data_IF_533177392292
#
_entry.id   IF_533177392292
#
_cell.length_a   1.000
_cell.length_b   1.000
_cell.length_c   1.000
_cell.angle_alpha   90.00
_cell.angle_beta   90.00
_cell.angle_gamma   90.00
#
_symmetry.space_group_name_H-M   'P 1'
#
loop_
_entity.id
_entity.type
_entity.pdbx_description
1 polymer ?
#
# COMPACT_ATOMS: atom_id res chain seq x y z
N UNK A 1 -8.02 -11.37 15.78
CA UNK A 1 -7.37 -9.72 16.55
C UNK A 1 -7.87 -9.90 17.85
N UNK A 2 -8.98 -9.02 18.64
CA UNK A 2 -8.92 -8.83 19.52
C UNK A 2 -8.75 -9.73 20.24
N UNK A 3 -9.57 -10.76 20.57
CA UNK A 3 -9.35 -12.46 21.14
C UNK A 3 -8.04 -12.78 21.55
N UNK A 4 -7.17 -12.37 20.57
CA UNK A 4 -5.46 -12.76 20.63
C UNK A 4 -4.96 -12.09 21.70
N UNK A 5 -5.57 -10.70 21.29
CA UNK A 5 -4.94 -9.59 22.51
C UNK A 5 -5.78 -9.74 23.57
N UNK A 6 -6.85 -9.97 24.24
CA UNK A 6 -7.67 -10.69 25.46
C UNK A 6 -6.41 -11.55 25.99
N UNK A 7 -6.24 -12.25 25.49
CA UNK A 7 -5.33 -13.78 25.94
C UNK A 7 -3.71 -12.94 26.29
N UNK A 8 -3.82 -12.08 25.52
CA UNK A 8 -2.19 -11.18 25.53
C UNK A 8 -0.79 -11.60 24.65
N UNK A 9 -1.64 -12.00 23.45
CA UNK A 9 -0.79 -11.95 22.52
C UNK A 9 -0.87 -11.15 21.83
N UNK A 10 0.55 -10.62 21.23
CA UNK A 10 0.81 -9.86 20.17
C UNK A 10 0.21 -10.08 18.85
N UNK A 11 -0.63 -9.33 18.42
CA UNK A 11 -1.50 -10.16 16.74
C UNK A 11 -1.34 -9.35 15.99
N UNK A 12 -1.12 -9.33 14.54
CA UNK A 12 -1.42 -8.40 13.43
C UNK A 12 -2.37 -9.04 12.57
N UNK A 13 -2.87 -8.51 11.45
CA UNK A 13 -3.52 -8.28 10.63
C UNK A 13 -2.79 -9.59 9.24
N UNK A 14 -3.83 -9.62 7.94
CA UNK A 14 -2.38 -10.31 7.37
C UNK A 14 -0.77 -9.87 7.36
N UNK A 15 -0.03 -10.48 7.31
CA UNK A 15 1.25 -10.60 7.48
C UNK A 15 1.98 -9.37 5.96
N UNK A 16 2.59 -7.88 6.41
CA UNK A 16 2.83 -6.81 5.93
C UNK A 16 1.59 -5.71 5.52
N UNK A 17 0.44 -6.25 5.94
CA UNK A 17 -0.47 -5.51 4.91
C UNK A 17 -1.26 -4.16 6.14
N UNK A 18 -0.80 -4.23 7.80
CA UNK A 18 -0.89 -3.10 9.16
C UNK A 18 -1.66 -2.28 8.58
N UNK A 19 -3.05 -2.95 8.39
CA UNK A 19 -4.34 -1.99 8.31
C UNK A 19 -5.27 -2.35 9.98
N UNK A 20 -4.61 -2.79 10.57
CA UNK A 20 -5.04 -3.02 12.44
C UNK A 20 -3.88 -2.55 13.00
N UNK A 21 -4.43 -2.04 14.37
CA UNK A 21 -3.10 -1.59 15.10
C UNK A 21 -2.86 -2.95 15.80
N UNK A 22 -1.49 -3.07 15.81
CA UNK A 22 -1.24 -4.20 16.89
C UNK A 22 -1.37 -4.21 17.90
N UNK A 23 -2.06 -5.64 18.52
CA UNK A 23 -2.01 -5.85 19.84
C UNK A 23 -0.89 -6.13 21.20
N UNK A 24 -1.01 -5.13 22.05
CA UNK A 24 0.29 -5.66 22.98
C UNK A 24 1.77 -4.73 22.39
N UNK A 25 1.56 -3.61 21.37
CA UNK A 25 2.85 -3.30 21.14
C UNK A 25 4.03 -3.01 22.23
N UNK A 26 3.43 -2.75 23.07
CA UNK A 26 4.51 -2.57 24.49
C UNK A 26 5.66 -3.94 24.54
N UNK A 27 5.09 -5.19 24.20
CA UNK A 27 5.88 -6.05 24.46
C UNK A 27 7.04 -6.40 23.43
N UNK A 28 6.57 -5.90 21.77
CA UNK A 28 7.74 -5.94 21.25
C UNK A 28 8.58 -4.61 20.91
N UNK A 29 7.95 -3.64 21.64
CA UNK A 29 9.02 -2.81 21.93
C UNK A 29 9.82 -2.84 23.46
N UNK A 30 9.46 -3.61 24.52
CA UNK A 30 10.46 -4.37 25.35
C UNK A 30 11.26 -5.49 24.69
N UNK A 31 11.03 -5.84 23.56
CA UNK A 31 11.44 -7.20 23.12
C UNK A 31 13.01 -6.44 22.05
N UNK A 32 12.37 -5.42 21.62
CA UNK A 32 13.21 -4.99 20.57
C UNK A 32 14.52 -4.52 21.70
N UNK A 33 14.13 -3.70 22.88
CA UNK A 33 14.88 -3.60 24.06
C UNK A 33 15.77 -4.25 24.61
N UNK A 34 15.54 -5.72 24.76
CA UNK A 34 16.31 -6.68 24.71
C UNK A 34 17.54 -6.80 23.87
N UNK A 35 17.11 -6.56 22.40
CA UNK A 35 17.96 -6.87 21.75
C UNK A 35 18.88 -6.08 21.54
N UNK A 36 19.02 -4.79 21.69
CA UNK A 36 19.29 -4.02 21.82
C UNK A 36 20.71 -3.60 23.10
N UNK A 37 20.22 -4.31 24.34
CA UNK A 37 21.20 -4.48 25.26
C UNK A 37 21.74 -5.59 25.35
N UNK A 38 21.42 -6.81 24.01
CA UNK A 38 22.02 -7.82 23.69
C UNK A 38 21.74 -8.91 25.04
N UNK A 39 20.49 -8.65 25.34
CA UNK A 39 19.99 -9.51 26.70
C UNK A 39 19.81 -10.96 26.21
N UNK A 40 19.14 -11.89 26.60
CA UNK A 40 17.99 -12.80 26.17
C UNK A 40 16.86 -12.63 26.43
N UNK A 41 15.74 -12.78 25.63
CA UNK A 41 14.31 -12.49 25.33
C UNK A 41 13.52 -13.14 24.33
N UNK A 42 12.30 -13.36 24.58
CA UNK A 42 11.91 -14.74 23.36
C UNK A 42 10.14 -13.40 23.14
N UNK A 43 10.04 -13.50 22.47
CA UNK A 43 8.41 -12.71 22.14
C UNK A 43 7.76 -13.54 21.11
N UNK A 44 6.24 -13.81 20.97
CA UNK A 44 5.15 -14.24 20.22
C UNK A 44 4.12 -13.39 18.97
N UNK A 45 4.46 -12.97 17.79
CA UNK A 45 3.60 -12.49 17.22
C UNK A 45 2.72 -13.38 16.16
N UNK A 46 1.37 -13.33 16.13
CA UNK A 46 0.39 -13.91 15.46
C UNK A 46 -0.25 -13.08 14.07
N UNK A 47 0.41 -13.36 13.24
CA UNK A 47 -0.61 -12.74 12.23
C UNK A 47 -1.31 -13.40 11.83
N UNK A 48 -2.60 -12.96 11.63
CA UNK A 48 -4.20 -13.78 11.00
C UNK A 48 -4.07 -13.75 9.55
N UNK A 49 -4.61 -14.74 8.57
CA UNK A 49 -4.65 -15.32 7.44
C UNK A 49 -6.30 -14.76 7.32
N UNK A 50 -6.31 -14.75 6.05
CA UNK A 50 -8.31 -14.71 5.53
C UNK A 50 -8.90 -15.77 5.60
N UNK A 51 -8.58 -17.19 5.79
CA UNK A 51 -9.00 -18.00 6.07
C UNK A 51 -9.60 -18.52 7.74
N UNK A 52 -8.98 -17.53 8.49
CA UNK A 52 -8.90 -17.66 9.66
C UNK A 52 -7.90 -18.48 9.86
N UNK A 53 -7.16 -18.70 9.45
CA UNK A 53 -5.79 -19.76 9.36
C UNK A 53 -4.73 -18.42 10.50
N UNK A 54 -3.22 -19.11 10.96
CA UNK A 54 -2.47 -18.07 10.88
C UNK A 54 -1.25 -18.44 11.18
N UNK A 55 -0.19 -17.28 10.58
CA UNK A 55 1.22 -17.18 10.39
C UNK A 55 1.85 -16.41 12.29
N UNK A 56 2.75 -17.99 12.86
CA UNK A 56 3.06 -17.59 14.09
C UNK A 56 4.54 -17.30 14.06
N UNK A 57 5.07 -16.27 14.87
CA UNK A 57 6.48 -16.02 14.52
C UNK A 57 7.22 -16.15 15.86
N UNK A 58 8.21 -16.84 16.18
CA UNK A 58 8.52 -16.74 17.76
C UNK A 58 9.92 -16.43 17.30
N UNK A 59 9.86 -15.37 18.34
CA UNK A 59 10.90 -14.23 17.86
C UNK A 59 12.31 -14.86 19.40
N UNK A 60 13.11 -15.25 19.38
CA UNK A 60 14.04 -15.63 20.30
C UNK A 60 15.42 -14.55 19.98
N UNK A 61 15.94 -13.87 21.03
CA UNK A 61 17.58 -13.12 21.20
C UNK A 61 18.39 -13.55 22.31
N UNK A 62 19.63 -13.63 21.41
CA UNK A 62 20.70 -13.78 22.49
C UNK A 62 22.13 -13.29 21.86
N UNK A 63 22.87 -12.73 23.05
CA UNK A 63 23.63 -11.33 22.93
C UNK A 63 23.35 -10.83 21.72
N UNK A 64 22.10 -10.30 21.17
CA UNK A 64 21.77 -9.02 20.35
C UNK A 64 21.47 -9.65 18.93
N UNK A 65 21.69 -10.90 18.67
CA UNK A 65 21.26 -11.77 17.72
C UNK A 65 19.85 -12.14 17.53
N UNK A 66 18.97 -12.12 16.63
CA UNK A 66 17.49 -12.66 16.28
C UNK A 66 17.75 -13.91 15.59
N UNK A 67 16.62 -14.83 16.41
CA UNK A 67 16.36 -15.90 15.54
C UNK A 67 14.88 -15.92 15.84
N UNK A 68 14.33 -16.23 14.73
CA UNK A 68 12.62 -16.30 14.71
C UNK A 68 12.00 -17.30 13.99
N UNK A 69 11.10 -18.42 14.55
CA UNK A 69 10.80 -19.70 14.35
C UNK A 69 9.61 -19.16 13.29
N UNK A 70 9.44 -19.24 12.29
CA UNK A 70 7.86 -18.86 11.34
C UNK A 70 7.20 -20.25 11.40
N UNK A 71 6.00 -20.54 11.88
CA UNK A 71 5.18 -21.77 11.75
C UNK A 71 3.60 -21.13 10.90
N UNK A 72 3.31 -21.79 9.77
CA UNK A 72 1.91 -21.45 9.22
C UNK A 72 1.21 -22.90 9.74
N UNK A 73 -0.23 -22.10 10.02
CA UNK A 73 -1.00 -22.99 10.64
C UNK A 73 -2.43 -22.82 9.90
N UNK A 74 -3.21 -24.27 9.56
CA UNK A 74 -3.95 -23.53 7.93
C UNK A 74 -5.26 -24.45 8.58
N UNK A 75 -6.44 -24.65 8.14
CA UNK A 75 -7.73 -25.41 8.24
C UNK A 75 -7.76 -26.40 7.18
N UNK A 76 -7.46 -27.75 7.60
CA UNK A 76 -7.81 -28.73 6.41
C UNK A 76 -8.68 -30.15 7.25
N UNK A 77 -10.11 -29.57 6.78
CA UNK A 77 -11.06 -30.32 6.55
C UNK A 77 -11.52 -30.06 8.20
N UNK A 78 -11.79 -28.80 9.10
CA UNK A 78 -11.80 -28.53 9.99
C UNK A 78 -11.34 -28.33 11.09
N UNK A 79 -10.25 -28.88 11.04
CA UNK A 79 -8.91 -29.34 11.79
C UNK A 79 -7.74 -28.57 11.41
N UNK A 80 -7.07 -27.94 12.44
CA UNK A 80 -5.96 -27.07 12.91
C UNK A 80 -4.54 -27.86 12.60
N UNK A 81 -3.75 -27.88 11.05
CA UNK A 81 -2.67 -28.24 11.10
C UNK A 81 -1.09 -27.48 10.50
N UNK A 82 -0.31 -27.64 11.34
CA UNK A 82 0.72 -26.67 10.99
C UNK A 82 1.27 -27.74 9.49
N UNK A 83 1.36 -26.84 8.20
CA UNK A 83 1.64 -26.86 7.07
C UNK A 83 3.09 -26.55 6.62
N UNK A 84 3.54 -25.10 7.57
CA UNK A 84 5.15 -25.51 7.37
C UNK A 84 5.79 -24.60 8.31
N UNK A 85 6.84 -25.30 8.74
CA UNK A 85 8.05 -24.28 9.92
C UNK A 85 8.72 -24.36 9.90
N UNK A 86 9.63 -23.45 10.18
CA UNK A 86 11.31 -22.98 9.68
C UNK A 86 11.78 -21.90 10.69
N UNK A 87 12.76 -22.31 11.25
CA UNK A 87 13.85 -21.60 12.09
C UNK A 87 14.93 -21.18 11.43
N UNK A 88 15.19 -19.79 11.34
CA UNK A 88 16.34 -18.97 10.87
C UNK A 88 16.68 -17.68 11.61
N UNK A 89 17.90 -17.10 11.49
CA UNK A 89 18.66 -16.01 11.91
C UNK A 89 17.83 -14.93 11.43
N UNK A 90 17.50 -13.94 12.08
CA UNK A 90 17.11 -12.36 10.58
C UNK A 90 18.45 -12.09 10.30
N UNK A 91 18.79 -11.71 8.88
CA UNK A 91 20.08 -11.37 8.77
C UNK A 91 19.66 -9.75 8.54
N UNK A 92 18.24 -9.42 8.69
CA UNK A 92 18.25 -8.04 9.08
C UNK A 92 17.32 -7.63 9.97
N UNK A 93 17.51 -7.10 10.75
CA UNK A 93 16.46 -6.56 11.88
C UNK A 93 16.65 -5.19 12.04
N UNK A 94 15.85 -4.31 12.12
CA UNK A 94 15.65 -3.20 12.43
C UNK A 94 14.42 -2.23 13.12
N UNK A 95 14.28 -1.57 13.97
CA UNK A 95 13.21 -0.80 14.74
C UNK A 95 12.98 0.45 14.71
N UNK A 96 12.65 1.05 13.40
CA UNK A 96 12.24 2.37 13.15
C UNK A 96 11.78 3.27 13.90
N UNK A 97 12.52 4.51 14.10
CA UNK A 97 11.73 5.94 14.84
C UNK A 97 10.50 5.93 14.65
N UNK A 98 9.90 5.98 13.67
CA UNK A 98 8.30 5.70 13.36
C UNK A 98 7.49 4.43 13.95
N UNK A 99 8.39 3.30 14.72
CA UNK A 99 7.85 2.77 15.19
C UNK A 99 7.62 1.26 14.30
N UNK A 100 8.19 0.82 12.82
CA UNK A 100 7.91 -0.24 12.27
C UNK A 100 9.43 -1.13 12.61
N UNK A 101 8.59 -2.62 12.87
CA UNK A 101 9.64 -3.86 12.94
C UNK A 101 9.85 -4.35 11.80
N UNK A 102 11.14 -4.08 10.91
CA UNK A 102 11.37 -4.88 9.91
C UNK A 102 12.53 -6.10 10.23
N UNK A 103 12.32 -7.42 10.10
CA UNK A 103 13.27 -8.55 9.66
C UNK A 103 12.99 -8.92 8.72
N UNK A 104 14.38 -9.64 8.48
CA UNK A 104 14.04 -10.73 7.05
C UNK A 104 15.01 -12.05 7.23
N UNK A 105 14.70 -13.24 6.47
CA UNK A 105 14.62 -14.06 5.97
C UNK A 105 16.19 -14.14 5.34
N UNK A 106 17.29 -14.70 5.55
CA UNK A 106 18.34 -14.68 4.30
C UNK A 106 17.53 -15.49 3.07
N UNK A 107 17.68 -15.09 1.79
CA UNK A 107 17.31 -15.91 0.41
C UNK A 107 18.37 -15.59 -0.22
N UNK A 108 18.76 -17.04 -1.14
CA UNK A 108 19.84 -17.26 -2.25
C UNK A 108 19.76 -15.84 -2.95
N UNK A 109 20.75 -15.83 -3.84
CA UNK A 109 20.95 -14.05 -5.04
C UNK A 109 20.12 -15.04 -5.80
N UNK A 110 19.20 -14.20 -6.21
CA UNK A 110 18.55 -14.58 -8.00
C UNK A 110 17.34 -15.38 -7.04
N UNK A 111 16.95 -15.45 -6.16
CA UNK A 111 15.76 -16.55 -5.94
C UNK A 111 14.60 -15.60 -5.91
N UNK A 112 13.86 -16.26 -6.82
CA UNK A 112 12.46 -15.85 -7.54
C UNK A 112 11.19 -16.14 -6.95
N UNK A 113 11.19 -16.54 -5.82
CA UNK A 113 9.69 -16.93 -4.57
C UNK A 113 9.95 -15.54 -3.31
N UNK A 114 9.10 -16.21 -2.40
CA UNK A 114 8.88 -15.05 -1.34
C UNK A 114 10.62 -14.71 -0.73
N UNK A 115 10.60 -13.27 -0.81
CA UNK A 115 12.06 -12.69 -0.58
C UNK A 115 11.72 -12.62 0.75
N UNK A 116 11.12 -12.64 1.77
CA UNK A 116 11.43 -13.87 3.06
C UNK A 116 11.44 -12.33 4.10
N UNK A 117 10.70 -11.20 3.84
CA UNK A 117 10.79 -9.22 4.47
C UNK A 117 9.59 -9.97 5.11
N UNK A 118 8.85 -8.92 6.74
CA UNK A 118 8.35 -9.04 7.29
C UNK A 118 8.40 -7.50 8.02
N UNK A 119 7.41 -6.77 7.80
CA UNK A 119 7.15 -4.87 8.16
C UNK A 119 6.08 -5.52 9.08
N UNK A 120 6.17 -4.86 10.98
CA UNK A 120 5.28 -4.46 11.69
C UNK A 120 5.09 -3.51 12.14
N UNK A 121 4.05 -2.74 11.86
CA UNK A 121 3.61 -1.37 12.31
C UNK A 121 3.58 -1.50 14.15
N UNK A 122 4.25 -1.30 15.00
CA UNK A 122 4.04 -1.62 16.42
C UNK A 122 3.12 -0.47 16.98
N UNK A 123 4.20 0.97 16.80
CA UNK A 123 3.15 2.07 16.94
C UNK A 123 1.77 1.90 16.50
N UNK A 124 0.70 2.23 17.36
CA UNK A 124 -0.39 2.43 16.40
C UNK A 124 -0.93 3.83 15.86
N UNK A 125 -1.52 3.55 14.93
CA UNK A 125 -2.21 4.78 14.39
C UNK A 125 -3.67 5.10 15.23
N UNK A 126 -3.73 6.43 14.66
CA UNK A 126 -5.21 6.90 15.06
C UNK A 126 -6.28 6.24 13.49
N UNK A 127 -7.12 5.84 14.01
CA UNK A 127 -8.60 4.96 13.56
C UNK A 127 -8.85 5.71 12.49
N UNK A 128 -8.97 6.93 12.52
CA UNK A 128 -9.06 8.12 11.27
C UNK A 128 -8.81 7.94 10.11
N UNK A 129 -6.84 7.85 10.57
CA UNK A 129 -5.96 7.80 9.49
C UNK A 129 -6.12 6.56 8.93
N UNK A 130 -6.73 5.66 9.34
CA UNK A 130 -6.61 4.35 8.17
C UNK A 130 -8.25 4.11 7.90
N UNK A 131 -9.00 4.53 8.26
CA UNK A 131 -10.47 4.71 7.37
C UNK A 131 -10.33 5.76 6.12
N UNK A 132 -9.54 6.94 6.91
CA UNK A 132 -9.48 7.66 5.23
C UNK A 132 -8.14 7.25 4.59
N UNK A 133 -6.90 6.20 4.73
CA UNK A 133 -6.19 5.35 4.00
C UNK A 133 -7.08 4.49 3.28
N UNK A 134 -7.73 4.14 3.66
CA UNK A 134 -8.64 2.76 2.97
C UNK A 134 -9.65 3.62 2.43
N UNK A 135 -10.25 4.26 2.38
CA UNK A 135 -11.13 5.42 1.53
C UNK A 135 -10.76 5.94 0.50
N UNK A 136 -9.49 6.76 0.83
CA UNK A 136 -9.00 7.80 -0.50
C UNK A 136 -7.95 7.40 -0.65
N UNK A 137 -7.02 6.66 -0.20
CA UNK A 137 -5.74 6.73 -0.77
C UNK A 137 -5.28 5.03 -1.50
N UNK A 138 -5.50 3.69 -0.37
CA UNK A 138 -5.10 2.64 -1.13
C UNK A 138 -6.07 2.36 -2.53
N UNK A 139 -7.27 2.79 -3.13
CA UNK A 139 -7.69 2.61 -4.68
C UNK A 139 -6.85 2.88 -5.25
N UNK A 140 -6.12 3.95 -5.60
CA UNK A 140 -5.20 4.35 -6.47
C UNK A 140 -3.89 3.95 -6.11
N UNK A 141 -3.37 3.93 -4.42
CA UNK A 141 -1.97 3.33 -4.72
C UNK A 141 -0.77 4.22 -5.62
N UNK A 142 0.55 3.51 -4.85
CA UNK A 142 1.72 3.53 -5.82
C UNK A 142 2.01 2.75 -7.27
N UNK A 143 1.23 1.66 -7.22
CA UNK A 143 1.28 0.74 -8.88
C UNK A 143 0.79 1.21 -9.31
N UNK A 144 1.34 1.71 -10.40
CA UNK A 144 1.09 1.59 -12.02
C UNK A 144 0.72 2.78 -12.16
N UNK A 145 0.91 3.77 -11.77
CA UNK A 145 0.62 5.28 -12.14
C UNK A 145 1.10 6.03 -10.74
N UNK A 146 1.05 7.46 -11.25
CA UNK A 146 2.38 8.30 -10.43
C UNK A 146 1.57 9.53 -10.22
N UNK A 147 0.41 9.23 -9.67
CA UNK A 147 -0.57 10.42 -8.82
C UNK A 147 -0.09 11.22 -7.83
N UNK A 148 0.47 10.46 -6.69
CA UNK A 148 0.91 10.54 -5.56
C UNK A 148 2.63 10.76 -5.51
N UNK A 149 3.05 10.75 -7.19
CA UNK A 149 4.36 10.61 -7.27
C UNK A 149 4.64 12.27 -7.69
N UNK A 150 3.78 13.25 -7.64
CA UNK A 150 3.86 14.04 -8.76
C UNK A 150 3.39 15.23 -7.53
N UNK A 151 3.37 16.65 -7.76
CA UNK A 151 2.90 17.86 -7.85
C UNK A 151 1.97 18.40 -8.78
N UNK A 152 0.87 18.15 -8.12
CA UNK A 152 -0.35 18.54 -9.01
C UNK A 152 -1.39 19.80 -7.86
N UNK A 153 -2.05 20.03 -8.76
CA UNK A 153 -3.27 20.93 -8.31
C UNK A 153 -4.56 20.79 -8.71
N UNK A 154 -6.04 20.88 -8.90
CA UNK A 154 -7.04 21.31 -9.44
C UNK A 154 -6.71 21.91 -10.67
N UNK A 155 -6.31 23.16 -11.01
CA UNK A 155 -6.17 23.88 -12.10
C UNK A 155 -4.81 23.99 -12.40
N UNK A 156 -3.84 22.91 -12.09
CA UNK A 156 -2.99 22.08 -12.58
C UNK A 156 -2.72 20.60 -12.43
N UNK A 157 -3.26 19.88 -13.31
CA UNK A 157 -3.27 18.18 -13.72
C UNK A 157 -2.34 17.83 -14.50
N UNK A 158 -1.53 18.86 -14.28
CA UNK A 158 -0.07 18.23 -15.47
C UNK A 158 0.75 17.24 -15.26
N UNK A 159 0.95 16.48 -15.58
CA UNK A 159 1.77 15.42 -15.43
C UNK A 159 0.81 14.09 -14.92
N UNK A 160 -0.44 14.25 -14.47
CA UNK A 160 -1.62 12.95 -14.32
C UNK A 160 -1.42 12.20 -15.77
N UNK A 161 -1.66 10.98 -15.60
CA UNK A 161 -1.99 9.96 -16.79
C UNK A 161 -3.27 9.18 -16.42
N UNK A 162 -4.30 10.38 -16.79
CA UNK A 162 -5.86 9.41 -16.93
C UNK A 162 -6.66 7.99 -17.11
N UNK A 163 -5.44 7.11 -17.97
CA UNK A 163 -5.60 6.09 -18.63
C UNK A 163 -5.06 4.89 -17.25
N UNK A 164 -4.07 5.28 -16.79
CA UNK A 164 -3.66 4.73 -15.29
C UNK A 164 -4.98 4.94 -14.15
N UNK A 165 -5.18 6.13 -13.83
CA UNK A 165 -6.23 6.52 -13.05
C UNK A 165 -7.50 6.10 -13.41
N UNK A 166 -7.63 5.91 -15.16
CA UNK A 166 -9.03 5.25 -15.55
C UNK A 166 -9.27 3.96 -14.72
N UNK A 167 -8.15 3.39 -15.05
CA UNK A 167 -7.91 1.66 -14.45
C UNK A 167 -8.31 1.74 -13.12
N UNK A 168 -7.59 2.44 -12.09
CA UNK A 168 -7.64 2.52 -10.73
C UNK A 168 -9.08 2.50 -10.35
N UNK A 169 -9.82 3.49 -10.81
CA UNK A 169 -11.06 4.49 -10.37
C UNK A 169 -12.06 4.29 -10.99
N UNK A 170 -11.82 3.15 -11.84
CA UNK A 170 -12.68 2.44 -12.40
C UNK A 170 -14.38 1.45 -11.44
N UNK A 171 -13.31 0.72 -10.43
CA UNK A 171 -14.09 -0.34 -9.52
C UNK A 171 -15.04 0.62 -8.17
N UNK A 172 -14.37 1.97 -8.03
CA UNK A 172 -14.61 2.64 -7.21
C UNK A 172 -16.39 3.64 -7.74
N UNK A 173 -16.21 3.60 -9.26
CA UNK A 173 -16.98 4.19 -10.03
C UNK A 173 -18.41 3.44 -9.40
N UNK A 174 -18.12 2.15 -10.55
CA UNK A 174 -19.30 1.20 -10.81
C UNK A 174 -19.43 0.19 -10.07
N UNK A 175 -18.69 -0.23 -9.05
CA UNK A 175 -18.35 -1.54 -8.01
C UNK A 175 -18.40 -2.38 -9.26
N UNK A 176 -17.80 -2.66 -10.20
CA UNK A 176 -17.64 -4.15 -10.89
C UNK A 176 -15.95 -3.93 -11.43
N UNK A 177 -15.53 -5.16 -11.10
CA UNK A 177 -13.81 -5.02 -12.03
C UNK A 177 -14.02 -4.21 -13.39
N UNK A 178 -12.64 -3.76 -14.10
CA UNK A 178 -12.64 -3.27 -15.23
C UNK A 178 -12.72 -3.94 -16.01
N UNK A 179 -13.36 -3.77 -17.21
CA UNK A 179 -13.90 -5.10 -18.30
C UNK A 179 -13.26 -4.71 -19.31
N UNK A 180 -11.87 -4.37 -19.62
CA UNK A 180 -10.93 -3.89 -20.32
C UNK A 180 -9.68 -4.80 -19.97
N UNK A 181 -9.33 -5.68 -20.68
CA UNK A 181 -8.41 -6.88 -20.26
C UNK A 181 -6.99 -6.30 -20.55
N UNK A 182 -6.15 -6.93 -19.74
CA UNK A 182 -4.82 -6.38 -20.07
C UNK A 182 -4.14 -7.52 -19.98
N UNK A 183 -3.25 -7.06 -21.52
CA UNK A 183 -2.07 -8.55 -22.25
C UNK A 183 -0.55 -7.91 -22.06
N UNK A 184 0.30 -9.11 -22.22
CA UNK A 184 1.52 -8.49 -21.69
C UNK A 184 2.12 -7.37 -22.92
N UNK A 185 1.52 -7.24 -23.99
CA UNK A 185 2.08 -5.82 -24.81
C UNK A 185 1.42 -4.65 -24.36
N UNK A 186 0.14 -4.77 -23.58
CA UNK A 186 -0.67 -4.07 -23.19
C UNK A 186 -1.65 -3.79 -24.39
N UNK A 187 -3.00 -3.50 -24.63
CA UNK A 187 -3.96 -3.52 -25.36
C UNK A 187 -5.02 -2.57 -25.23
N UNK A 188 -5.12 -1.73 -26.48
CA UNK A 188 -5.87 -0.64 -26.92
C UNK A 188 -7.12 -0.76 -27.10
N UNK A 189 -8.44 0.03 -26.12
CA UNK A 189 -9.22 0.11 -26.61
C UNK A 189 -10.51 1.65 -26.73
N UNK A 190 -11.18 1.29 -27.61
CA UNK A 190 -12.19 2.57 -27.58
C UNK A 190 -13.14 2.71 -27.03
N UNK A 191 -12.97 3.27 -25.42
CA UNK A 191 -13.81 3.43 -24.12
C UNK A 191 -14.84 4.65 -24.52
N UNK A 192 -16.29 4.18 -24.46
CA UNK A 192 -17.12 5.39 -25.01
C UNK A 192 -17.08 6.37 -24.03
N UNK A 193 -17.21 7.84 -24.46
CA UNK A 193 -16.60 9.08 -23.55
C UNK A 193 -17.75 8.90 -21.97
N UNK A 194 -18.87 8.33 -22.56
CA UNK A 194 -19.60 8.51 -21.20
C UNK A 194 -19.23 7.70 -19.83
N UNK A 195 -18.63 6.85 -20.57
CA UNK A 195 -17.86 5.66 -19.90
C UNK A 195 -16.70 6.25 -19.49
N UNK A 196 -15.63 6.76 -19.85
CA UNK A 196 -14.29 7.17 -19.13
C UNK A 196 -14.66 8.58 -18.41
N UNK A 197 -15.53 9.75 -19.27
CA UNK A 197 -15.82 10.35 -18.31
C UNK A 197 -16.50 10.92 -17.03
N UNK A 198 -17.08 9.51 -16.90
CA UNK A 198 -17.65 9.35 -16.07
C UNK A 198 -16.77 8.71 -14.83
N UNK A 199 -15.59 8.12 -14.88
CA UNK A 199 -14.76 7.28 -13.99
C UNK A 199 -14.03 8.88 -13.38
N UNK A 200 -13.21 9.56 -14.45
CA UNK A 200 -12.56 10.92 -14.46
C UNK A 200 -12.79 11.88 -13.50
N UNK A 201 -14.45 12.25 -14.44
CA UNK A 201 -14.60 13.33 -13.46
C UNK A 201 -15.74 13.49 -11.78
N UNK A 202 -15.61 11.75 -11.64
CA UNK A 202 -16.11 11.79 -10.65
C UNK A 202 -15.45 12.01 -9.60
N UNK A 203 -14.00 12.04 -10.18
CA UNK A 203 -12.81 11.93 -8.73
C UNK A 203 -12.17 13.00 -8.92
N UNK A 204 -12.01 13.92 -10.16
CA UNK A 204 -11.09 14.89 -10.46
C UNK A 204 -12.07 16.19 -10.65
N UNK A 205 -12.05 17.16 -10.58
CA UNK A 205 -12.76 18.38 -10.77
C UNK A 205 -12.28 18.69 -12.24
N UNK A 206 -12.82 18.96 -13.35
CA UNK A 206 -12.56 19.72 -14.34
C UNK A 206 -13.62 19.41 -15.76
N UNK A 207 -13.84 20.18 -16.64
CA UNK A 207 -15.08 19.82 -17.64
C UNK A 207 -14.78 19.32 -18.47
N UNK A 208 -15.31 19.02 -19.19
CA UNK A 208 -15.42 17.41 -20.09
C UNK A 208 -14.03 18.22 -21.55
N UNK A 209 -13.60 19.41 -21.88
CA UNK A 209 -13.28 19.58 -23.05
C UNK A 209 -11.74 19.75 -22.31
N UNK A 210 -11.22 19.94 -21.11
CA UNK A 210 -10.01 20.04 -20.28
C UNK A 210 -9.96 18.68 -20.53
N UNK A 211 -10.78 17.47 -20.27
CA UNK A 211 -9.81 16.01 -20.00
C UNK A 211 -10.16 15.45 -21.46
N UNK A 212 -10.90 16.21 -22.26
CA UNK A 212 -10.64 15.42 -23.85
C UNK A 212 -9.36 16.01 -24.06
N UNK A 213 -9.04 16.91 -23.88
CA UNK A 213 -7.76 17.72 -24.33
C UNK A 213 -6.38 17.36 -23.65
N UNK A 214 -6.69 16.67 -22.66
CA UNK A 214 -5.54 15.41 -21.63
C UNK A 214 -5.17 14.05 -22.88
N UNK A 215 -6.57 13.52 -22.88
CA UNK A 215 -6.49 11.96 -23.36
C UNK A 215 -6.82 12.02 -24.96
N UNK A 216 -6.89 10.86 -25.10
CA UNK A 216 -6.58 9.94 -26.68
C UNK A 216 -8.17 10.36 -27.13
N UNK A 217 -8.70 11.52 -27.01
CA UNK A 217 -10.11 11.68 -26.71
C UNK A 217 -10.34 11.57 -28.87
N UNK A 218 -11.20 10.54 -29.37
CA UNK A 218 -11.46 10.27 -30.93
C UNK A 218 -12.75 11.38 -31.05
N UNK A 219 -12.79 12.38 -31.31
CA UNK A 219 -14.25 13.03 -31.32
C UNK A 219 -15.30 11.86 -32.62
N UNK A 220 -14.79 11.42 -33.76
CA UNK A 220 -15.33 11.00 -34.49
C UNK A 220 -16.12 9.99 -33.90
N UNK A 221 -15.51 9.17 -32.86
CA UNK A 221 -15.94 7.86 -32.47
C UNK A 221 -16.65 7.84 -30.98
N UNK A 222 -16.75 9.57 -30.59
CA UNK A 222 -17.26 9.80 -29.49
C UNK A 222 -16.70 8.93 -28.45
N UNK A 223 -15.01 8.66 -28.51
CA UNK A 223 -14.91 7.62 -27.36
C UNK A 223 -13.22 7.96 -26.86
N UNK A 224 -12.53 7.58 -25.93
CA UNK A 224 -11.11 7.56 -25.66
C UNK A 224 -10.55 6.36 -26.05
N UNK A 225 -9.26 6.66 -26.53
CA UNK A 225 -8.18 5.50 -26.85
C UNK A 225 -7.38 5.05 -25.59
N UNK A 226 -8.14 4.37 -25.01
CA UNK A 226 -7.09 3.81 -23.62
C UNK A 226 -6.66 2.75 -23.78
N UNK A 227 -5.54 2.50 -23.00
CA UNK A 227 -4.35 1.51 -23.52
C UNK A 227 -4.22 0.81 -22.26
N UNK A 228 -4.35 -0.25 -21.87
CA UNK A 228 -3.78 -0.36 -20.81
C UNK A 228 -2.04 -1.09 -20.56
N UNK A 229 -1.72 -1.05 -19.39
CA UNK A 229 -0.04 -0.99 -19.18
C UNK A 229 -0.10 -3.00 -19.54
N UNK A 230 1.29 -2.65 -20.32
CA UNK A 230 1.87 -4.08 -20.44
C UNK A 230 2.97 -4.26 -19.50
N UNK A 231 3.57 -5.50 -19.79
CA UNK A 231 4.60 -5.89 -18.77
C UNK A 231 5.78 -5.20 -19.11
N UNK A 232 6.48 -4.59 -20.26
CA UNK A 232 7.60 -3.39 -20.19
C UNK A 232 7.04 -1.77 -19.66
N UNK A 233 5.64 -1.48 -19.54
CA UNK A 233 5.26 -0.34 -18.47
C UNK A 233 5.21 -0.52 -17.43
N UNK A 234 6.01 -1.53 -16.41
CA UNK A 234 6.50 -2.12 -15.43
C UNK A 234 5.18 -2.09 -15.08
N UNK A 235 4.01 -2.87 -15.32
CA UNK A 235 3.23 -3.29 -14.83
C UNK A 235 3.02 -4.31 -13.50
N UNK A 236 3.23 -3.68 -12.50
CA UNK A 236 2.96 -4.50 -11.12
C UNK A 236 4.03 -4.85 -10.42
N UNK A 237 4.69 -4.48 -9.24
CA UNK A 237 4.79 -5.42 -8.60
C UNK A 237 5.05 -5.85 -7.73
N UNK A 238 4.32 -7.25 -6.64
CA UNK A 238 3.87 -7.05 -5.32
C UNK A 238 4.78 -6.78 -4.39
N UNK A 239 5.75 -6.08 -4.34
CA UNK A 239 6.62 -5.86 -3.52
C UNK A 239 6.85 -3.89 -3.80
N UNK A 240 5.94 -3.42 -4.04
CA UNK A 240 5.44 -2.05 -4.34
C UNK A 240 5.58 -1.28 -2.87
N UNK A 241 6.04 -0.04 -2.56
CA UNK A 241 5.35 0.29 -1.28
C UNK A 241 3.66 1.15 -1.07
N UNK A 242 3.46 0.82 0.25
CA UNK A 242 2.01 0.91 0.34
C UNK A 242 1.87 2.08 0.88
N UNK A 243 0.53 2.54 0.68
CA UNK A 243 0.71 4.27 1.83
C UNK A 243 -0.26 3.66 2.93
N UNK A 244 0.60 5.15 4.04
CA UNK A 244 0.01 4.72 5.49
C UNK A 244 -0.02 6.27 5.49
N UNK A 245 -1.67 6.64 5.75
CA UNK A 245 -1.68 8.27 6.12
C UNK A 245 -1.12 8.35 7.86
N UNK A 246 -0.54 8.98 8.00
CA UNK A 246 0.19 8.89 9.84
C UNK A 246 -0.30 10.29 10.09
N UNK A 247 -1.12 11.41 9.57
CA UNK A 247 -1.75 12.64 9.87
C UNK A 247 -3.00 12.84 9.17
N UNK A 248 -4.19 13.32 10.05
CA UNK A 248 -5.32 13.60 9.05
C UNK A 248 -5.92 15.06 9.54
N UNK A 249 -6.05 16.05 9.18
CA UNK A 249 -6.50 17.53 9.11
C UNK A 249 -7.51 17.94 8.15
N UNK A 250 -8.79 17.48 8.73
CA UNK A 250 -9.89 19.00 8.52
C UNK A 250 -9.90 20.64 8.16
N UNK A 251 -9.65 20.63 6.97
CA UNK A 251 -9.56 22.24 6.49
C UNK A 251 -11.12 23.18 6.90
N UNK A 252 -10.64 24.22 7.00
CA UNK A 252 -11.79 24.75 7.09
C UNK A 252 -12.41 25.34 6.03
N UNK A 253 -12.38 24.58 4.76
CA UNK A 253 -13.13 24.64 3.44
C UNK A 253 -14.23 22.91 3.35
N UNK A 254 -13.87 22.73 4.33
CA UNK A 254 -14.19 20.84 4.75
C UNK A 254 -13.36 19.68 3.88
N UNK A 255 -12.65 19.99 2.82
CA UNK A 255 -11.33 19.33 2.73
C UNK A 255 -10.92 18.47 4.16
N UNK A 256 -10.72 17.37 3.59
CA UNK A 256 -9.08 16.61 3.94
C UNK A 256 -7.93 16.84 3.69
N UNK A 257 -6.58 17.37 4.59
CA UNK A 257 -5.91 17.08 4.39
C UNK A 257 -4.96 15.95 4.72
N UNK A 258 -4.05 14.91 3.94
CA UNK A 258 -3.76 13.84 4.64
C UNK A 258 -2.22 13.98 4.45
N UNK A 259 -1.30 13.06 5.26
CA UNK A 259 -0.31 13.33 5.34
C UNK A 259 0.33 11.66 4.96
N UNK A 260 0.53 11.06 4.16
CA UNK A 260 0.74 9.62 3.59
C UNK A 260 2.61 9.31 3.60
N UNK A 261 3.02 7.80 4.08
CA UNK A 261 4.09 7.72 4.18
C UNK A 261 3.90 6.50 2.91
N UNK A 262 4.94 6.33 2.37
CA UNK A 262 5.09 5.23 1.78
C UNK A 262 6.07 4.41 2.14
N UNK A 263 5.47 3.28 2.84
CA UNK A 263 6.20 2.35 3.40
C UNK A 263 6.59 1.04 2.69
N UNK A 264 7.63 0.58 2.58
CA UNK A 264 8.67 0.11 1.59
C UNK A 264 9.42 -1.47 2.57
N UNK A 265 7.90 -2.61 2.79
CA UNK A 265 8.40 -3.93 3.46
C UNK A 265 10.13 -3.98 2.84
N UNK A 266 10.23 -4.38 1.51
CA UNK A 266 11.73 -4.85 0.46
C UNK A 266 12.46 -4.13 0.80
N UNK A 267 12.86 -2.83 1.17
CA UNK A 267 13.64 -2.62 1.20
C UNK A 267 14.16 -1.63 2.61
N UNK A 268 13.08 -2.22 4.08
CA UNK A 268 13.04 -2.14 5.40
C UNK A 268 12.80 -0.33 5.76
N UNK A 269 11.94 0.05 4.49
CA UNK A 269 12.04 1.78 5.12
C UNK A 269 10.84 1.32 5.62
N UNK A 270 10.29 2.54 6.78
CA UNK A 270 9.26 3.18 7.14
C UNK A 270 8.50 4.28 6.59
N UNK A 271 9.48 4.71 6.02
CA UNK A 271 9.01 6.63 5.10
C UNK A 271 9.68 6.35 3.66
N UNK A 272 9.85 5.36 2.52
CA UNK A 272 10.49 5.85 1.26
C UNK A 272 10.17 6.65 1.01
N UNK A 273 9.06 7.81 0.76
CA UNK A 273 8.78 9.11 1.05
C UNK A 273 7.54 9.32 1.40
N UNK A 274 6.93 10.78 1.43
CA UNK A 274 5.94 11.24 2.12
C UNK A 274 5.67 12.13 1.28
N UNK A 275 4.00 12.47 0.96
CA UNK A 275 3.18 13.13 0.38
C UNK A 275 1.80 13.80 0.96
N UNK A 276 1.60 14.91 0.64
CA UNK A 276 0.68 15.53 1.31
C UNK A 276 -0.70 15.44 0.13
N UNK A 277 -1.90 15.12 0.36
CA UNK A 277 -3.29 15.11 -0.51
C UNK A 277 -4.40 15.53 0.08
N UNK A 278 -4.61 16.47 -0.73
CA UNK A 278 -6.45 16.69 -0.48
C UNK A 278 -7.14 16.16 -0.72
N UNK A 279 -8.81 16.16 -0.17
CA UNK A 279 -9.50 15.31 -0.93
C UNK A 279 -10.64 15.70 -0.31
N UNK A 280 -11.47 16.21 -1.16
CA UNK A 280 -12.61 16.69 -1.21
C UNK A 280 -14.14 15.67 -0.73
N UNK A 281 -15.00 16.11 0.17
CA UNK A 281 -16.08 14.85 -0.29
C UNK A 281 -16.87 15.57 -0.51
N UNK A 282 -17.89 14.59 -1.03
CA UNK A 282 -19.04 15.25 -2.02
C UNK A 282 -20.59 14.67 -1.34
N UNK A 283 -21.65 15.40 -1.77
CA UNK A 283 -22.82 15.25 -0.34
C UNK A 283 -23.29 14.01 -0.61
N UNK A 284 -22.94 13.20 -2.15
CA UNK A 284 -23.60 12.03 -2.27
C UNK A 284 -22.95 11.12 -1.87
N UNK A 285 -21.64 11.43 -0.64
CA UNK A 285 -20.69 10.36 -0.59
C UNK A 285 -19.50 10.13 -1.47
N UNK A 286 -19.62 10.51 -2.56
CA UNK A 286 -17.94 10.13 -3.54
C UNK A 286 -17.21 11.49 -2.93
N UNK A 287 -15.82 11.26 -3.36
CA UNK A 287 -15.08 12.03 -3.27
C UNK A 287 -14.10 12.02 -4.78
N UNK A 288 -13.52 13.61 -4.20
CA UNK A 288 -12.67 14.10 -5.21
C UNK A 288 -11.39 14.39 -4.53
N UNK A 289 -10.14 14.50 -5.39
CA UNK A 289 -8.88 15.04 -5.56
C UNK A 289 -8.47 15.94 -5.60
N UNK A 290 -8.21 16.76 -4.70
CA UNK A 290 -7.99 18.67 -4.87
C UNK A 290 -6.34 18.85 -5.40
N UNK A 291 -5.68 17.95 -5.07
CA UNK A 291 -4.42 18.38 -4.70
C UNK A 291 -3.63 17.22 -4.65
N UNK A 292 -2.05 16.70 -4.92
CA UNK A 292 -0.80 16.10 -4.29
C UNK A 292 0.23 16.84 -4.36
N UNK A 293 0.91 16.54 -2.92
CA UNK A 293 2.52 17.49 -3.28
C UNK A 293 3.24 16.33 -2.51
N UNK A 294 4.27 16.28 -2.81
CA UNK A 294 5.27 15.36 -2.66
C UNK A 294 5.90 16.17 -1.61
N UNK A 295 6.25 15.57 -0.18
CA UNK A 295 6.98 16.26 0.76
C UNK A 295 8.95 16.13 0.48
N UNK A 296 9.25 17.24 0.79
CA UNK A 296 10.77 17.18 -0.26
C UNK A 296 11.12 16.53 1.58
N UNK A 297 12.29 15.43 0.81
CA UNK A 297 13.38 14.72 1.76
C UNK A 297 14.67 14.59 1.49
N UNK A 298 15.63 15.00 1.68
CA UNK A 298 17.23 14.18 1.25
C UNK A 298 17.10 12.91 1.35
N UNK A 299 16.39 11.78 2.11
CA UNK A 299 16.33 10.82 1.99
C UNK A 299 14.98 10.14 1.22
N UNK A 300 14.30 10.80 0.51
CA UNK A 300 13.53 10.23 -0.16
C UNK A 300 14.12 9.17 -1.32
N UNK A 301 13.05 7.97 -1.30
CA UNK A 301 13.50 7.50 -2.39
C UNK A 301 13.31 7.48 -3.73
N UNK A 302 14.23 7.02 -5.20
CA UNK A 302 13.58 7.21 -6.37
C UNK A 302 12.40 6.17 -6.76
N UNK A 303 11.32 6.57 -7.15
CA UNK A 303 10.40 5.51 -7.60
C UNK A 303 10.69 4.82 -8.04
N UNK A 304 11.19 3.77 -8.50
CA UNK A 304 11.79 2.61 -9.34
C UNK A 304 10.73 1.53 -9.61
N UNK A 305 9.86 2.05 -8.78
CA UNK A 305 8.37 0.71 -8.80
C UNK A 305 7.30 1.37 -10.02
N UNK A 306 7.86 2.29 -10.60
CA UNK A 306 6.99 3.37 -11.59
C UNK A 306 7.42 3.25 -12.90
N UNK A 307 7.28 3.37 -14.23
CA UNK A 307 7.77 4.06 -15.29
C UNK A 307 6.75 4.47 -16.44
N UNK A 308 6.67 5.53 -16.70
CA UNK A 308 6.00 5.89 -18.13
C UNK A 308 5.66 5.23 -18.62
N UNK A 309 4.45 5.35 -19.06
CA UNK A 309 4.09 4.92 -19.93
C UNK A 309 4.77 5.21 -21.60
N UNK A 310 5.40 4.06 -22.31
CA UNK A 310 5.72 4.04 -23.72
C UNK A 310 4.71 4.77 -24.46
N UNK A 311 5.53 6.20 -25.07
CA UNK A 311 4.72 6.61 -26.25
C UNK A 311 4.48 5.57 -27.48
N UNK A 312 3.66 5.34 -28.26
CA UNK A 312 4.32 4.87 -29.69
C UNK A 312 4.00 5.94 -30.36
#
# INVERSE_FOLDING_TARGET
MDRLGEEGYCAIDMENENQVNLTHPEKIEEFCSLVELGKKGEETIISIMEDGGFIRFDLETVHGEVFVTRSVLQWKGGMPEVDYMNRYPACEWEFSGNGYLFFRKKVPQGYDGDQGYTAIRVYPLEDECRELNRKYILPIGYNANQAFLLDWTEEELKGLDFDDLFSKLYNSTFGKPLPYEQTIDGTSYLVPEEEYEKVILSHFRMDKETLRAYGNYREKDRAYEYRSRGFNDCASSPNNPYPEVTACERQEDGTWKLTVNAVWPIENMDKAFSHEVVVRVLEDGGFQYVSNRVIPDEDNAEPTWYTERAVK
#
